data_IF_574883587912
#
_entry.id   IF_574883587912
#
_cell.length_a   1.000
_cell.length_b   1.000
_cell.length_c   1.000
_cell.angle_alpha   90.00
_cell.angle_beta   90.00
_cell.angle_gamma   90.00
#
_symmetry.space_group_name_H-M   'P 1'
#
loop_
_entity.id
_entity.type
_entity.pdbx_description
1 polymer ?
#
# COMPACT_ATOMS: atom_id res chain seq x y z
N UNK A 1 6.28 11.38 26.00
CA UNK A 1 4.84 11.92 26.25
C UNK A 1 4.12 10.75 25.69
N UNK A 2 3.27 10.07 26.00
CA UNK A 2 2.05 9.31 25.71
C UNK A 2 0.91 9.94 25.26
N UNK A 3 0.52 10.14 24.45
CA UNK A 3 -0.78 10.96 23.63
C UNK A 3 -1.94 9.95 24.78
N UNK A 4 -2.85 11.14 25.24
CA UNK A 4 -4.22 10.45 25.56
C UNK A 4 -4.93 9.64 24.58
N UNK A 5 -6.03 8.43 25.47
CA UNK A 5 -6.49 7.56 24.38
C UNK A 5 -7.76 8.19 23.90
N UNK A 6 -7.57 8.50 22.86
CA UNK A 6 -9.40 9.25 22.14
C UNK A 6 -8.50 10.35 21.06
N UNK A 7 -9.04 9.46 19.78
CA UNK A 7 -8.79 10.56 18.51
C UNK A 7 -7.40 11.51 18.73
N UNK A 8 -6.32 11.47 19.39
CA UNK A 8 -5.20 11.94 18.95
C UNK A 8 -4.43 12.06 17.50
N UNK A 9 -5.07 11.42 16.65
CA UNK A 9 -4.36 10.98 15.37
C UNK A 9 -5.60 11.07 14.19
N UNK A 10 -6.51 11.83 14.43
CA UNK A 10 -7.72 11.63 13.82
C UNK A 10 -7.48 10.41 12.54
N UNK A 11 -6.77 9.13 12.81
CA UNK A 11 -6.78 7.85 11.70
C UNK A 11 -8.04 7.39 11.42
N UNK A 12 -9.29 7.92 12.53
CA UNK A 12 -10.62 7.08 12.19
C UNK A 12 -11.02 7.34 11.99
N UNK A 13 -12.23 7.16 10.95
CA UNK A 13 -13.80 7.85 10.78
C UNK A 13 -13.92 8.85 12.05
N UNK A 14 -14.85 9.71 11.59
CA UNK A 14 -15.36 10.44 13.24
C UNK A 14 -16.77 10.06 13.35
N UNK A 15 -17.17 10.24 14.79
CA UNK A 15 -18.15 9.45 15.41
C UNK A 15 -17.86 8.32 16.00
N UNK A 16 -18.69 7.31 16.32
CA UNK A 16 -18.51 5.99 17.18
C UNK A 16 -17.81 5.18 16.48
N UNK A 17 -16.67 4.25 17.13
CA UNK A 17 -15.90 3.36 16.40
C UNK A 17 -16.28 2.08 15.90
N UNK A 18 -16.45 1.98 15.03
CA UNK A 18 -16.58 0.47 14.72
C UNK A 18 -15.90 -0.92 15.50
N UNK A 19 -16.54 -1.34 16.13
CA UNK A 19 -16.08 -2.44 17.08
C UNK A 19 -16.49 -4.01 16.54
N UNK A 20 -15.72 -4.91 16.26
CA UNK A 20 -16.41 -5.64 16.27
C UNK A 20 -15.22 -7.05 16.58
N UNK A 21 -15.76 -7.80 17.76
CA UNK A 21 -15.08 -8.75 18.48
C UNK A 21 -14.84 -9.97 17.67
N UNK A 22 -13.37 -10.84 17.21
CA UNK A 22 -13.19 -11.98 16.90
C UNK A 22 -13.71 -12.82 18.06
N UNK A 23 -13.05 -14.33 17.21
CA UNK A 23 -13.52 -15.18 17.84
C UNK A 23 -12.44 -15.43 19.16
N UNK A 24 -13.37 -16.01 19.80
CA UNK A 24 -12.67 -16.86 21.36
C UNK A 24 -10.97 -17.52 21.32
N UNK A 25 -11.10 -18.27 20.18
CA UNK A 25 -9.75 -18.74 19.76
C UNK A 25 -8.99 -18.39 18.19
N UNK A 26 -7.74 -18.47 18.10
CA UNK A 26 -7.44 -18.70 16.81
C UNK A 26 -5.84 -18.06 17.33
N UNK A 27 -4.89 -18.05 16.15
CA UNK A 27 -3.62 -17.96 16.12
C UNK A 27 -3.69 -15.90 16.25
N UNK A 28 -4.62 -15.30 16.29
CA UNK A 28 -4.42 -14.00 15.96
C UNK A 28 -5.54 -13.23 17.58
N UNK A 29 -6.08 -14.04 18.16
CA UNK A 29 -6.21 -13.88 18.93
C UNK A 29 -5.47 -12.88 20.45
N UNK A 30 -6.41 -11.77 20.96
CA UNK A 30 -5.74 -10.46 21.39
C UNK A 30 -4.69 -9.27 20.67
N UNK A 31 -4.86 -9.70 19.39
CA UNK A 31 -4.41 -8.72 18.64
C UNK A 31 -6.22 -8.03 17.93
N UNK A 32 -5.59 -7.12 17.81
CA UNK A 32 -6.67 -5.57 17.24
C UNK A 32 -5.94 -5.11 15.46
N UNK A 33 -7.49 -4.75 14.88
CA UNK A 33 -6.85 -4.00 13.76
C UNK A 33 -7.76 -2.91 13.05
N UNK A 34 -7.40 -1.95 12.20
CA UNK A 34 -8.14 -1.09 12.13
C UNK A 34 -8.85 -1.30 10.24
N UNK A 35 -9.40 -0.76 9.90
CA UNK A 35 -10.20 -1.50 8.31
C UNK A 35 -10.31 -0.03 7.78
N UNK A 36 -9.18 0.06 6.57
CA UNK A 36 -9.75 1.45 5.39
C UNK A 36 -11.18 1.17 5.17
N UNK A 37 -11.54 2.71 4.97
CA UNK A 37 -12.98 3.05 4.44
C UNK A 37 -13.31 2.86 3.50
N UNK A 38 -12.42 1.47 2.11
CA UNK A 38 -13.17 0.79 1.00
C UNK A 38 -12.99 -0.42 1.25
N UNK A 39 -13.07 -1.11 2.57
CA UNK A 39 -13.17 -2.67 3.20
C UNK A 39 -14.27 -2.92 3.61
N UNK A 40 -15.15 -3.78 3.16
CA UNK A 40 -16.45 -3.74 4.14
C UNK A 40 -16.35 -4.32 5.64
N UNK A 41 -17.42 -3.71 6.50
CA UNK A 41 -17.60 -4.38 7.95
C UNK A 41 -19.20 -4.42 7.99
N UNK A 42 -19.93 -5.62 8.35
CA UNK A 42 -21.04 -6.02 8.08
C UNK A 42 -22.01 -4.84 9.04
N UNK A 43 -22.98 -4.46 8.75
CA UNK A 43 -23.95 -3.27 9.59
C UNK A 43 -23.08 -2.09 9.69
N UNK A 44 -22.32 -1.76 9.30
CA UNK A 44 -21.21 -0.55 9.19
C UNK A 44 -21.01 0.05 7.77
N UNK A 45 -21.66 1.26 7.59
CA UNK A 45 -21.37 2.08 5.88
C UNK A 45 -20.02 2.04 5.84
N UNK A 46 -19.71 1.80 4.20
CA UNK A 46 -18.35 2.16 3.84
C UNK A 46 -18.45 3.30 3.32
N UNK A 47 -17.89 4.42 3.36
CA UNK A 47 -17.82 5.74 2.93
C UNK A 47 -16.86 5.97 1.84
N UNK A 48 -15.54 5.45 1.49
CA UNK A 48 -14.97 5.41 0.50
C UNK A 48 -14.28 7.15 0.49
N UNK A 49 -14.13 7.78 1.64
CA UNK A 49 -13.47 9.21 1.59
C UNK A 49 -14.52 10.21 0.88
N UNK A 50 -15.19 9.89 1.06
CA UNK A 50 -16.18 10.81 0.25
C UNK A 50 -18.02 10.59 0.84
N UNK A 51 -18.47 12.17 1.15
CA UNK A 51 -19.65 11.61 1.84
C UNK A 51 -21.22 11.50 1.00
N UNK A 52 -20.72 11.25 -0.20
CA UNK A 52 -21.94 10.68 -1.31
C UNK A 52 -21.80 9.68 -1.77
N UNK A 53 -20.63 8.92 -1.20
CA UNK A 53 -20.33 7.54 -1.77
C UNK A 53 -21.52 6.72 -1.08
N UNK A 54 -21.87 6.86 -0.03
CA UNK A 54 -22.95 5.67 1.22
C UNK A 54 -24.60 6.09 0.24
N UNK A 55 -24.59 7.34 -0.67
CA UNK A 55 -25.90 7.63 -1.29
C UNK A 55 -26.84 6.59 -2.28
N UNK A 56 -25.87 5.95 -2.93
CA UNK A 56 -25.96 4.16 -4.05
C UNK A 56 -25.27 3.45 -3.32
N UNK A 57 -24.62 2.92 -2.51
CA UNK A 57 -24.16 2.00 -1.87
C UNK A 57 -24.41 1.97 -0.29
N UNK A 58 -25.60 0.96 -0.74
CA UNK A 58 -25.62 0.38 1.09
C UNK A 58 -24.75 0.20 2.02
N UNK A 59 -25.08 0.10 3.21
CA UNK A 59 -24.48 -0.29 4.02
C UNK A 59 -24.30 -1.86 4.22
N UNK A 60 -23.16 -2.11 4.32
CA UNK A 60 -23.07 -3.97 4.08
C UNK A 60 -24.02 -4.83 5.04
N UNK A 61 -24.21 -5.81 4.83
CA UNK A 61 -24.75 -6.92 5.57
C UNK A 61 -23.87 -8.10 6.04
N UNK A 62 -22.28 -8.17 4.99
CA UNK A 62 -21.63 -9.17 5.34
C UNK A 62 -19.86 -8.40 5.27
N UNK A 63 -19.48 -9.16 6.68
CA UNK A 63 -17.84 -8.46 6.01
C UNK A 63 -17.59 -8.53 4.67
N UNK A 64 -16.25 -8.06 4.16
CA UNK A 64 -15.15 -8.47 3.23
C UNK A 64 -14.61 -10.03 3.30
N UNK A 65 -14.36 -10.26 2.79
CA UNK A 65 -13.24 -11.61 2.99
C UNK A 65 -12.53 -11.93 3.64
N UNK A 66 -11.58 -10.98 3.69
CA UNK A 66 -10.36 -10.53 4.33
C UNK A 66 -10.71 -9.97 5.89
N UNK A 67 -11.63 -9.42 6.33
CA UNK A 67 -12.16 -9.03 7.24
C UNK A 67 -13.13 -10.45 8.77
N UNK A 68 -13.49 -10.95 7.58
CA UNK A 68 -14.29 -12.25 8.20
C UNK A 68 -12.81 -13.30 8.69
N UNK A 69 -12.23 -13.82 7.77
CA UNK A 69 -10.89 -14.67 8.07
C UNK A 69 -9.78 -13.78 9.29
N UNK A 70 -9.60 -12.76 9.51
CA UNK A 70 -9.13 -12.36 10.24
C UNK A 70 -9.93 -12.21 11.89
N UNK A 71 -11.09 -12.20 11.67
CA UNK A 71 -12.10 -12.77 13.01
C UNK A 71 -12.36 -13.59 13.25
N UNK A 72 -12.20 -14.46 12.34
CA UNK A 72 -12.60 -16.05 12.46
C UNK A 72 -10.86 -16.59 12.97
N UNK A 73 -10.27 -15.64 12.94
CA UNK A 73 -8.73 -16.12 13.17
C UNK A 73 -8.61 -15.38 14.73
N UNK A 74 -9.48 -14.93 15.47
CA UNK A 74 -9.29 -14.19 16.74
C UNK A 74 -9.08 -12.55 17.23
N UNK A 75 -8.63 -12.26 15.55
CA UNK A 75 -8.29 -10.83 15.84
C UNK A 75 -9.69 -10.10 15.87
N UNK A 76 -9.51 -8.89 16.75
CA UNK A 76 -10.97 -7.72 16.62
C UNK A 76 -10.32 -6.40 16.23
N UNK A 77 -12.42 -5.87 15.18
CA UNK A 77 -11.72 -4.58 14.39
C UNK A 77 -11.89 -3.98 15.54
N UNK A 78 -11.14 -2.58 15.45
CA UNK A 78 -11.24 -1.19 16.82
C UNK A 78 -11.48 -0.17 15.95
N UNK A 79 -12.03 -0.42 14.25
CA UNK A 79 -12.38 0.99 13.53
C UNK A 79 -12.26 0.97 12.51
N UNK A 80 -12.84 1.94 11.41
CA UNK A 80 -12.69 2.52 10.31
C UNK A 80 -12.11 3.33 10.11
N UNK A 81 -10.90 3.18 9.05
CA UNK A 81 -9.82 4.60 8.81
C UNK A 81 -9.91 5.30 7.86
N UNK A 82 -9.54 6.27 7.91
CA UNK A 82 -9.68 7.76 6.79
C UNK A 82 -8.98 6.83 5.96
N UNK A 83 -9.58 7.33 4.46
CA UNK A 83 -8.48 6.84 3.25
C UNK A 83 -8.61 8.22 2.07
N UNK A 84 -7.92 8.24 1.46
CA UNK A 84 -8.18 9.01 0.15
C UNK A 84 -9.16 8.99 -0.78
N UNK A 85 -10.02 10.21 -0.83
CA UNK A 85 -10.86 10.17 -1.81
C UNK A 85 -10.78 9.29 -2.60
N UNK A 86 -12.29 8.29 -2.83
CA UNK A 86 -12.61 6.78 -3.56
C UNK A 86 -11.05 6.55 -4.01
N UNK A 87 -10.19 6.38 -2.99
CA UNK A 87 -8.66 5.87 -3.27
C UNK A 87 -7.57 6.16 -4.13
N UNK A 88 -7.86 7.34 -4.88
CA UNK A 88 -7.29 8.85 -5.66
C UNK A 88 -6.47 9.37 -5.02
N UNK A 89 -5.66 8.73 -4.30
CA UNK A 89 -4.46 9.81 -3.87
C UNK A 89 -3.18 8.98 -3.42
N UNK A 90 -2.25 9.28 -2.77
CA UNK A 90 -0.83 8.95 -2.33
C UNK A 90 -0.21 9.74 -1.34
N UNK A 91 -0.88 10.59 -0.89
CA UNK A 91 -0.10 11.71 0.61
C UNK A 91 -1.17 11.84 1.06
N UNK A 92 -2.30 11.05 1.75
CA UNK A 92 -3.20 10.59 2.81
C UNK A 92 -3.90 12.49 2.95
N UNK A 93 -4.13 13.07 1.53
CA UNK A 93 -4.95 14.21 2.25
C UNK A 93 -6.23 14.24 1.32
N UNK A 94 -7.10 14.41 2.26
CA UNK A 94 -8.83 14.05 2.19
C UNK A 94 -9.01 15.19 1.70
N UNK A 95 -10.45 15.80 0.86
CA UNK A 95 -10.87 17.34 1.21
C UNK A 95 -11.60 17.12 2.56
N UNK A 96 -12.61 15.85 2.77
CA UNK A 96 -13.98 15.74 3.20
C UNK A 96 -13.47 15.17 4.92
N UNK A 97 -12.59 14.12 5.35
CA UNK A 97 -12.49 13.55 6.20
C UNK A 97 -10.84 13.98 7.13
N UNK A 98 -10.31 15.02 6.07
CA UNK A 98 -8.85 15.22 6.57
C UNK A 98 -8.13 14.72 6.10
N UNK A 99 -6.60 15.36 7.01
CA UNK A 99 -5.57 14.27 6.92
C UNK A 99 -5.30 14.05 8.12
N UNK A 100 -5.21 12.64 8.18
CA UNK A 100 -4.37 11.59 9.37
C UNK A 100 -3.22 12.53 10.30
N UNK A 101 -2.81 12.26 11.35
CA UNK A 101 -1.47 12.69 11.67
C UNK A 101 -0.50 11.59 11.16
N UNK A 102 1.02 12.00 10.68
CA UNK A 102 2.12 11.01 10.87
C UNK A 102 2.35 11.12 12.24
N UNK A 103 2.13 10.20 13.06
CA UNK A 103 2.79 10.37 14.23
C UNK A 103 4.17 10.03 14.48
N UNK A 104 4.96 10.25 13.54
CA UNK A 104 6.25 9.72 13.50
C UNK A 104 7.27 11.25 12.96
N UNK A 105 6.26 11.73 11.79
CA UNK A 105 6.51 13.16 11.38
C UNK A 105 5.45 14.54 11.18
N UNK A 106 4.79 15.09 12.82
CA UNK A 106 3.57 15.62 12.72
C UNK A 106 3.68 16.45 11.91
N UNK A 107 4.50 17.34 11.23
CA UNK A 107 4.43 18.40 10.80
C UNK A 107 4.84 17.52 8.82
N UNK A 108 4.52 16.84 8.57
CA UNK A 108 4.75 15.68 7.34
C UNK A 108 2.75 14.75 6.99
N UNK A 109 3.19 14.52 5.75
CA UNK A 109 1.49 13.64 5.29
C UNK A 109 1.98 12.44 5.80
N UNK A 110 1.19 11.74 5.91
CA UNK A 110 1.23 9.73 6.57
C UNK A 110 1.58 8.90 5.31
N UNK A 111 1.16 9.92 4.19
CA UNK A 111 1.33 8.82 2.83
C UNK A 111 -0.44 8.32 2.74
N UNK A 112 -0.63 7.65 1.03
CA UNK A 112 -1.44 7.48 0.72
C UNK A 112 -2.18 6.25 0.05
N UNK A 113 -3.22 6.03 -0.13
CA UNK A 113 -4.22 6.25 0.14
C UNK A 113 -4.69 5.51 1.53
N UNK A 114 -4.43 4.75 1.82
CA UNK A 114 -4.35 4.15 2.98
C UNK A 114 -3.96 4.69 4.53
N UNK A 115 -4.57 5.94 4.37
CA UNK A 115 -3.83 7.05 5.11
C UNK A 115 -3.85 6.84 6.87
N UNK A 116 -5.29 7.19 7.21
CA UNK A 116 -5.43 6.55 8.15
C UNK A 116 -4.93 4.99 8.81
N UNK A 117 -4.97 4.33 8.31
CA UNK A 117 -4.55 2.42 8.70
C UNK A 117 -2.99 2.97 8.92
N UNK A 118 -2.07 3.57 8.07
CA UNK A 118 -1.04 3.58 8.69
C UNK A 118 -0.92 4.40 9.67
N UNK A 119 -1.33 5.49 10.24
CA UNK A 119 -1.42 6.31 11.36
C UNK A 119 -2.18 5.73 12.60
N UNK A 120 -3.11 4.71 12.08
CA UNK A 120 -3.48 4.00 13.79
C UNK A 120 -2.73 2.98 14.00
N UNK A 121 -2.18 2.45 13.33
CA UNK A 121 -0.76 1.45 13.68
C UNK A 121 0.28 2.11 14.05
N UNK A 122 1.03 3.10 13.42
CA UNK A 122 2.20 3.87 13.75
C UNK A 122 2.33 4.48 15.07
N UNK A 123 1.07 4.92 15.29
CA UNK A 123 0.55 5.41 16.78
C UNK A 123 0.24 4.29 18.10
N UNK A 124 0.14 2.99 17.64
CA UNK A 124 -0.46 2.08 18.06
C UNK A 124 -1.66 2.18 18.86
N UNK A 125 -2.40 2.79 18.27
CA UNK A 125 -4.17 2.34 18.31
C UNK A 125 -4.69 1.09 17.68
N UNK A 126 -3.85 -0.01 17.35
CA UNK A 126 -3.96 -1.17 16.72
C UNK A 126 -2.92 -2.05 16.79
N UNK A 127 -2.80 -3.16 16.58
CA UNK A 127 -1.72 -3.48 15.81
C UNK A 127 -1.03 -3.98 14.80
N UNK A 128 -2.32 -3.95 13.87
CA UNK A 128 -2.60 -3.95 12.49
C UNK A 128 -3.51 -3.43 11.67
N UNK A 129 -3.05 -2.82 9.94
CA UNK A 129 -4.27 -2.49 9.57
C UNK A 129 -4.80 -3.05 7.83
N UNK A 130 -5.43 -3.14 7.61
CA UNK A 130 -5.43 -3.62 6.07
C UNK A 130 -6.05 -2.44 5.78
N UNK A 131 -5.09 -2.22 4.01
CA UNK A 131 -5.17 -1.24 3.38
C UNK A 131 -5.76 -1.67 2.06
N UNK A 132 -5.58 -1.12 0.84
CA UNK A 132 -5.56 -1.27 -0.48
C UNK A 132 -4.83 -0.73 -1.22
N UNK A 133 -3.29 -1.48 -2.27
CA UNK A 133 -2.39 -0.78 -2.68
C UNK A 133 -2.84 -0.95 -4.56
N UNK A 134 -3.15 -0.05 -5.36
CA UNK A 134 -3.26 -0.19 -6.81
C UNK A 134 -2.07 0.36 -6.83
N UNK A 135 -1.50 1.79 -6.39
CA UNK A 135 -0.17 2.60 -7.74
C UNK A 135 0.75 2.80 -6.35
N UNK A 136 0.54 2.01 -5.00
CA UNK A 136 1.47 1.94 -4.22
C UNK A 136 1.01 2.99 -2.51
N UNK A 137 -0.94 2.49 -2.34
CA UNK A 137 -1.30 3.30 -1.44
C UNK A 137 -1.19 2.00 0.06
N UNK A 138 -0.25 1.24 -0.33
CA UNK A 138 0.04 0.38 1.40
C UNK A 138 1.71 0.38 1.47
N UNK A 139 2.90 0.29 0.46
CA UNK A 139 3.71 0.88 0.07
C UNK A 139 3.94 2.29 0.28
N UNK A 140 3.36 3.30 0.30
CA UNK A 140 3.93 4.69 0.28
C UNK A 140 3.63 5.23 2.22
N UNK A 141 2.44 5.19 2.46
CA UNK A 141 2.09 5.06 4.09
C UNK A 141 3.03 4.19 4.51
N UNK A 142 3.30 3.11 4.30
CA UNK A 142 4.29 2.48 5.35
C UNK A 142 6.01 2.82 5.10
N UNK A 143 6.33 2.85 4.15
CA UNK A 143 7.45 4.33 4.19
C UNK A 143 7.48 5.53 4.42
N UNK A 144 6.22 6.75 4.93
CA UNK A 144 6.47 7.59 5.54
C UNK A 144 5.88 7.45 7.09
N UNK A 145 5.55 6.03 7.48
CA UNK A 145 5.18 6.24 8.74
C UNK A 145 5.97 5.20 9.33
N UNK A 146 7.06 4.95 8.68
CA UNK A 146 8.18 3.43 9.63
C UNK A 146 7.64 2.21 9.69
N UNK A 147 6.49 1.58 9.01
CA UNK A 147 6.07 0.81 8.76
C UNK A 147 6.74 -0.66 8.44
N UNK A 148 6.32 -1.44 8.67
CA UNK A 148 6.51 -2.55 7.37
C UNK A 148 4.97 -2.91 6.93
N UNK A 149 5.20 -2.95 5.48
CA UNK A 149 3.79 -2.89 4.92
C UNK A 149 4.34 -3.84 3.47
N UNK A 150 2.74 -4.75 3.43
CA UNK A 150 3.28 -5.86 2.17
C UNK A 150 1.86 -5.23 1.00
N UNK A 151 2.14 -5.28 0.19
CA UNK A 151 1.63 -5.13 -1.13
C UNK A 151 1.34 -6.94 -1.61
N UNK A 152 1.01 -7.67 -1.88
CA UNK A 152 0.85 -8.96 -2.35
C UNK A 152 0.81 -9.29 -3.56
N UNK A 153 0.68 -10.63 -4.26
CA UNK A 153 0.81 -10.77 -5.46
C UNK A 153 -0.37 -10.64 -5.40
N UNK A 154 -0.84 -9.84 -6.59
CA UNK A 154 -2.05 -9.95 -7.31
C UNK A 154 -2.52 -11.02 -7.39
N UNK A 155 -4.03 -10.92 -7.17
CA UNK A 155 -5.35 -11.73 -7.12
C UNK A 155 -4.87 -12.68 -6.36
N UNK A 156 -4.03 -12.75 -5.00
CA UNK A 156 -3.84 -14.14 -3.96
C UNK A 156 -4.54 -13.94 -2.96
N UNK A 157 -5.37 -12.03 -2.52
CA UNK A 157 -5.73 -12.04 -1.22
C UNK A 157 -6.94 -11.94 -1.86
N UNK A 158 -8.25 -12.30 -1.20
CA UNK A 158 -9.78 -12.42 -1.75
C UNK A 158 -9.68 -10.68 -1.44
N UNK A 159 -10.53 -10.04 -2.71
CA UNK A 159 -11.45 -8.76 -2.80
C UNK A 159 -12.68 -8.42 -2.63
N UNK A 160 -13.26 -9.54 -2.53
CA UNK A 160 -14.39 -9.78 -1.79
C UNK A 160 -15.22 -8.82 -0.66
N UNK A 161 -15.83 -7.90 -1.05
CA UNK A 161 -16.32 -6.80 -0.26
C UNK A 161 -15.21 -5.46 0.08
N UNK A 162 -14.24 -5.51 -1.32
CA UNK A 162 -13.84 -4.39 -0.88
C UNK A 162 -13.80 -3.32 -2.37
N UNK A 163 -14.14 -2.23 -2.25
CA UNK A 163 -14.67 -0.81 -3.22
C UNK A 163 -13.63 -1.14 -3.98
N UNK A 164 -13.53 -1.79 -5.34
CA UNK A 164 -12.21 -1.04 -6.40
C UNK A 164 -12.03 0.07 -6.58
N UNK A 165 -11.08 0.00 -7.40
CA UNK A 165 -10.39 1.27 -8.30
C UNK A 165 -10.24 1.11 -9.87
N UNK A 166 -9.19 -0.06 -9.57
CA UNK A 166 -8.26 -0.66 -11.00
C UNK A 166 -8.42 -1.78 -10.78
N UNK A 167 -9.43 -2.83 -11.21
CA UNK A 167 -9.31 -4.02 -10.53
C UNK A 167 -7.96 -4.61 -11.21
N UNK A 168 -7.50 -4.75 -12.20
CA UNK A 168 -6.09 -4.97 -13.08
C UNK A 168 -4.95 -4.98 -12.07
N UNK A 169 -4.88 -3.95 -10.98
CA UNK A 169 -3.79 -3.57 -10.44
C UNK A 169 -4.31 -3.55 -9.02
N UNK A 170 -5.21 -3.81 -8.53
CA UNK A 170 -5.84 -3.63 -6.83
C UNK A 170 -5.44 -4.82 -5.98
N UNK A 171 -4.87 -4.51 -4.80
CA UNK A 171 -5.08 -5.99 -3.94
C UNK A 171 -5.40 -5.30 -2.81
N UNK A 172 -5.38 -6.24 -1.80
CA UNK A 172 -5.66 -5.66 -0.51
C UNK A 172 -3.70 -6.13 0.57
N UNK A 173 -3.63 -5.21 1.25
CA UNK A 173 -2.27 -4.61 1.64
C UNK A 173 -2.79 -4.84 3.43
N UNK A 174 -1.68 -4.65 3.93
CA UNK A 174 -1.78 -4.53 5.83
C UNK A 174 -0.56 -3.96 6.25
N UNK A 175 -0.57 -3.60 7.39
CA UNK A 175 1.00 -2.36 8.01
C UNK A 175 0.97 -3.43 8.96
N UNK A 176 2.29 -3.43 9.65
CA UNK A 176 2.06 -3.72 11.24
C UNK A 176 3.62 -2.81 11.60
N UNK A 177 3.58 -2.77 13.01
CA UNK A 177 5.10 -2.39 13.61
C UNK A 177 5.94 -2.97 13.61
N UNK A 178 5.80 -4.38 13.34
CA UNK A 178 6.59 -5.25 13.31
C UNK A 178 6.68 -6.42 12.41
N UNK A 179 7.65 -7.35 12.35
CA UNK A 179 7.72 -8.09 10.76
C UNK A 179 7.20 -9.72 11.35
N UNK A 180 6.86 -9.96 12.75
CA UNK A 180 6.03 -10.75 13.36
C UNK A 180 4.60 -10.77 13.22
N UNK A 181 4.33 -9.46 13.31
CA UNK A 181 3.04 -9.17 13.39
C UNK A 181 2.53 -9.23 11.67
N UNK A 182 3.20 -8.81 11.19
CA UNK A 182 3.15 -8.80 9.55
C UNK A 182 2.95 -10.49 8.55
N UNK A 183 3.83 -11.19 9.39
CA UNK A 183 4.01 -12.85 9.08
C UNK A 183 2.97 -13.40 9.72
N UNK A 184 1.92 -13.28 11.24
CA UNK A 184 1.21 -13.53 11.43
C UNK A 184 -0.26 -13.69 10.60
N UNK A 185 -0.50 -12.10 10.66
CA UNK A 185 -1.72 -11.86 9.42
C UNK A 185 -1.35 -12.41 7.77
N UNK A 186 -0.34 -12.82 7.07
CA UNK A 186 -0.06 -13.38 6.11
C UNK A 186 -0.24 -14.69 6.20
N UNK A 187 -0.27 -15.35 7.02
CA UNK A 187 -0.73 -17.10 7.91
C UNK A 187 -2.32 -16.82 7.13
N UNK A 188 -2.53 -15.36 7.58
CA UNK A 188 -4.39 -16.11 7.60
C UNK A 188 -4.86 -15.28 5.93
N UNK A 189 -3.82 -14.27 5.62
CA UNK A 189 -4.92 -13.63 4.24
C UNK A 189 -4.55 -14.47 3.11
N UNK A 190 -3.06 -15.48 3.42
CA UNK A 190 -2.61 -15.66 2.17
C UNK A 190 -3.03 -17.11 1.37
N UNK A 191 -3.64 -17.61 2.60
CA UNK A 191 -4.36 -19.00 2.35
C UNK A 191 -3.52 -20.35 2.32
N UNK A 192 -2.43 -20.01 2.64
CA UNK A 192 -1.51 -21.17 2.06
C UNK A 192 -0.80 -21.17 4.14
N UNK A 193 -1.32 -22.22 4.52
CA UNK A 193 -0.02 -22.48 5.92
C UNK A 193 1.38 -22.85 4.79
N UNK A 194 2.37 -22.31 5.64
CA UNK A 194 3.79 -21.79 5.21
C UNK A 194 3.85 -23.54 5.14
N UNK A 195 4.52 -24.45 4.24
CA UNK A 195 4.29 -26.29 4.15
C UNK A 195 5.65 -26.14 5.44
N UNK A 196 4.96 -26.59 6.63
CA UNK A 196 6.22 -27.11 7.34
C UNK A 196 7.16 -27.77 6.73
N UNK A 197 7.54 -27.92 5.15
CA UNK A 197 8.36 -28.91 4.74
C UNK A 197 9.06 -28.18 3.53
N UNK A 198 8.53 -26.85 2.96
CA UNK A 198 9.45 -25.91 2.88
C UNK A 198 10.76 -25.45 3.10
N UNK A 199 11.82 -26.58 2.35
CA UNK A 199 12.93 -25.22 3.02
C UNK A 199 13.35 -24.14 3.71
N UNK A 200 13.48 -23.68 4.89
CA UNK A 200 13.26 -22.66 5.31
C UNK A 200 14.53 -21.52 5.03
N UNK A 201 14.93 -21.59 3.50
CA UNK A 201 16.09 -21.10 2.95
C UNK A 201 15.48 -19.26 2.45
N UNK A 202 16.43 -18.57 3.23
CA UNK A 202 15.89 -17.08 2.45
C UNK A 202 16.64 -17.12 0.90
N UNK A 203 15.81 -16.40 0.53
CA UNK A 203 16.22 -15.88 -1.08
C UNK A 203 18.10 -15.86 -1.36
N UNK A 204 18.46 -16.08 -1.86
CA UNK A 204 20.26 -16.38 -2.31
C UNK A 204 20.70 -15.53 -3.33
N UNK A 205 19.39 -15.02 -3.57
CA UNK A 205 20.52 -13.56 -5.05
C UNK A 205 19.53 -12.31 -4.95
N UNK A 206 20.67 -11.52 -4.34
CA UNK A 206 20.15 -9.52 -4.30
C UNK A 206 20.31 -8.88 -5.45
N UNK A 207 19.42 -8.46 -6.24
CA UNK A 207 19.32 -7.18 -7.03
C UNK A 207 19.34 -5.86 -6.21
N UNK A 208 19.82 -5.43 -6.63
CA UNK A 208 20.08 -3.58 -6.57
C UNK A 208 19.41 -3.07 -7.80
N UNK A 209 18.11 -2.04 -7.33
CA UNK A 209 17.68 -1.71 -8.80
C UNK A 209 18.82 -0.29 -8.81
N UNK A 210 19.32 -0.11 -9.80
CA UNK A 210 20.76 0.92 -10.19
C UNK A 210 19.58 2.21 -10.44
N UNK A 211 18.75 2.42 -11.01
CA UNK A 211 18.02 2.92 -11.61
C UNK A 211 17.06 3.42 -11.04
N UNK A 212 16.11 2.71 -10.19
CA UNK A 212 15.26 3.28 -9.10
C UNK A 212 16.04 4.59 -7.86
N UNK A 213 17.55 3.52 -7.56
CA UNK A 213 17.95 4.26 -6.25
C UNK A 213 18.16 5.51 -6.77
N UNK A 214 19.31 5.56 -7.92
CA UNK A 214 19.55 6.97 -8.73
C UNK A 214 18.35 8.03 -9.01
N UNK A 215 17.30 7.69 -8.57
CA UNK A 215 15.92 7.76 -9.25
C UNK A 215 15.56 8.94 -7.95
N UNK A 216 16.19 8.55 -7.24
CA UNK A 216 15.68 8.75 -5.48
C UNK A 216 16.91 10.07 -4.75
N UNK A 217 16.31 10.56 -4.20
CA UNK A 217 17.45 12.06 -3.51
C UNK A 217 18.53 11.32 -3.02
N UNK A 218 19.62 11.87 -3.31
CA UNK A 218 21.12 11.49 -2.96
C UNK A 218 21.19 11.11 -1.36
N UNK A 219 20.47 11.93 -0.53
CA UNK A 219 20.25 11.63 1.16
C UNK A 219 19.57 10.26 1.39
N UNK A 220 18.29 10.32 0.53
CA UNK A 220 16.96 8.91 0.59
C UNK A 220 17.98 7.94 0.27
N UNK A 221 19.30 7.82 -1.01
CA UNK A 221 20.21 6.67 -0.81
C UNK A 221 21.06 6.58 -0.46
N UNK A 222 21.86 7.67 0.21
CA UNK A 222 22.68 7.28 1.86
C UNK A 222 22.27 7.10 3.19
N UNK A 223 21.15 7.14 3.31
CA UNK A 223 20.27 6.91 4.50
C UNK A 223 19.59 4.74 4.21
N UNK A 224 19.77 4.81 3.31
CA UNK A 224 19.42 3.33 2.87
C UNK A 224 20.05 2.70 2.83
N UNK A 225 21.81 3.28 2.35
CA UNK A 225 23.09 2.32 2.08
C UNK A 225 23.07 1.24 3.17
N UNK A 226 23.43 1.43 4.59
CA UNK A 226 23.59 0.46 5.73
C UNK A 226 22.19 -0.37 5.23
N UNK A 227 21.17 -0.67 5.20
CA UNK A 227 20.12 -1.52 5.21
C UNK A 227 20.38 -2.31 3.99
N UNK A 228 21.08 -1.64 2.48
CA UNK A 228 21.22 -2.90 1.64
C UNK A 228 21.99 -3.58 1.97
N UNK A 229 23.29 -3.15 2.49
CA UNK A 229 24.54 -3.89 2.97
C UNK A 229 24.34 -5.15 3.99
N UNK A 230 23.42 -4.74 5.00
CA UNK A 230 22.55 -5.56 5.79
C UNK A 230 21.85 -6.85 4.92
N UNK A 231 21.40 -6.33 4.42
CA UNK A 231 19.91 -7.22 3.18
C UNK A 231 21.01 -7.84 2.27
N UNK A 232 22.20 -7.60 1.91
CA UNK A 232 23.38 -8.06 0.92
C UNK A 232 24.14 -9.20 1.87
N UNK A 233 24.27 -8.58 2.92
CA UNK A 233 24.90 -9.56 4.22
C UNK A 233 24.40 -10.64 4.49
N UNK A 234 22.71 -10.73 4.37
CA UNK A 234 21.85 -11.74 5.11
C UNK A 234 21.35 -12.62 3.75
N UNK A 235 21.30 -12.02 2.35
CA UNK A 235 21.08 -13.08 1.64
C UNK A 235 22.41 -13.31 0.48
N UNK A 236 23.23 -13.06 0.53
CA UNK A 236 24.60 -13.26 0.34
C UNK A 236 25.32 -12.68 -0.99
N UNK A 237 24.76 -13.13 -2.27
CA UNK A 237 24.98 -12.75 -3.54
C UNK A 237 24.33 -11.39 -4.07
N UNK A 238 25.07 -10.27 -3.74
CA UNK A 238 24.41 -8.84 -4.56
C UNK A 238 24.62 -9.13 -5.81
N UNK A 239 24.10 -8.05 -6.80
CA UNK A 239 24.61 -7.38 -7.84
C UNK A 239 23.60 -6.04 -8.31
N UNK A 240 23.84 -5.31 -9.24
CA UNK A 240 23.49 -3.96 -9.73
C UNK A 240 22.12 -4.78 -10.70
N UNK A 241 21.11 -3.98 -10.87
CA UNK A 241 20.01 -4.62 -11.84
C UNK A 241 19.52 -3.44 -12.40
N UNK A 242 19.49 -2.88 -13.77
CA UNK A 242 18.41 -2.02 -13.97
C UNK A 242 16.91 -2.31 -14.01
N UNK A 243 15.77 -2.05 -13.43
CA UNK A 243 14.89 -2.36 -13.14
C UNK A 243 13.75 -2.02 -14.22
N UNK A 244 13.49 -0.87 -14.65
CA UNK A 244 12.91 0.00 -16.16
C UNK A 244 13.90 0.32 -17.50
N UNK A 245 14.53 -0.56 -17.87
CA UNK A 245 15.22 -0.51 -19.15
C UNK A 245 15.16 0.63 -19.92
N UNK A 246 13.57 0.78 -20.27
CA UNK A 246 12.70 2.10 -20.76
C UNK A 246 12.35 3.06 -19.93
N UNK A 247 12.96 3.37 -18.85
CA UNK A 247 13.13 4.27 -18.12
C UNK A 247 11.55 4.24 -16.84
N UNK A 248 12.10 4.86 -15.71
CA UNK A 248 10.65 4.38 -14.51
C UNK A 248 9.50 5.24 -15.00
N UNK A 249 9.92 6.73 -15.53
CA UNK A 249 8.64 7.56 -15.87
C UNK A 249 7.71 6.79 -17.15
N UNK A 250 8.54 6.00 -17.87
CA UNK A 250 7.89 5.31 -18.44
C UNK A 250 6.58 4.25 -18.32
N UNK A 251 6.99 3.66 -17.36
CA UNK A 251 6.53 2.53 -16.33
C UNK A 251 4.91 3.54 -15.86
N UNK A 252 5.50 4.41 -15.13
CA UNK A 252 4.75 5.05 -14.33
C UNK A 252 3.81 6.01 -15.30
N UNK A 253 3.71 6.56 -16.78
CA UNK A 253 3.15 6.41 -17.46
C UNK A 253 1.94 5.21 -17.74
N UNK A 254 2.54 4.17 -18.51
CA UNK A 254 1.62 3.21 -18.73
C UNK A 254 0.60 3.15 -17.62
N UNK A 255 1.19 2.69 -16.06
CA UNK A 255 0.37 2.78 -14.91
C UNK A 255 -0.81 2.89 -14.87
N UNK A 256 -0.33 4.62 -14.89
CA UNK A 256 -1.48 6.26 -14.70
C UNK A 256 -2.41 5.55 -16.19
N UNK A 257 -2.23 5.33 -17.55
CA UNK A 257 -3.13 5.19 -18.51
C UNK A 257 -4.03 3.99 -17.91
N UNK A 258 -3.56 2.86 -17.59
CA UNK A 258 -4.52 1.58 -17.52
C UNK A 258 -5.37 1.70 -15.94
N UNK A 259 -4.51 2.44 -14.81
CA UNK A 259 -5.35 2.74 -13.56
C UNK A 259 -6.31 3.80 -14.02
N UNK A 260 -6.12 4.87 -14.53
CA UNK A 260 -6.81 5.99 -14.58
C UNK A 260 -8.37 5.61 -15.56
N UNK A 261 -8.25 4.52 -16.54
CA UNK A 261 -9.20 4.16 -17.28
C UNK A 261 -9.80 3.00 -16.55
N UNK A 262 -9.53 2.36 -15.72
CA UNK A 262 -10.06 1.43 -15.04
C UNK A 262 -11.03 2.43 -13.73
N UNK A 263 -10.51 2.91 -13.06
CA UNK A 263 -10.88 3.60 -12.50
C UNK A 263 -12.17 4.58 -13.10
N UNK A 264 -11.99 5.54 -14.01
CA UNK A 264 -13.08 5.75 -14.59
C UNK A 264 -14.09 4.87 -15.06
N UNK A 265 -14.44 3.55 -15.55
CA UNK A 265 -14.95 2.82 -15.71
C UNK A 265 -15.73 2.07 -14.36
N UNK A 266 -15.00 1.99 -13.27
CA UNK A 266 -15.31 2.00 -12.05
C UNK A 266 -16.49 3.15 -11.55
N UNK A 267 -15.70 4.44 -11.63
CA UNK A 267 -16.49 5.47 -10.71
C UNK A 267 -17.51 6.16 -11.43
N UNK A 268 -17.95 6.01 -12.67
CA UNK A 268 -18.51 6.63 -14.20
C UNK A 268 -19.92 6.12 -13.60
N UNK A 269 -20.32 5.16 -13.24
CA UNK A 269 -21.71 4.86 -12.95
C UNK A 269 -22.36 5.31 -11.48
N UNK A 270 -21.75 5.80 -10.67
CA UNK A 270 -21.74 6.72 -9.38
C UNK A 270 -21.88 7.64 -9.62
N UNK A 271 -20.91 8.79 -10.32
CA UNK A 271 -20.98 9.98 -11.09
C UNK A 271 -22.43 10.08 -11.60
N UNK A 272 -22.73 9.60 -12.56
CA UNK A 272 -23.81 9.25 -13.23
C UNK A 272 -25.17 9.58 -12.60
N UNK A 273 -25.43 9.13 -11.48
CA UNK A 273 -26.36 8.52 -10.93
C UNK A 273 -26.61 9.64 -9.53
N UNK A 274 -25.29 10.07 -9.51
CA UNK A 274 -25.43 10.96 -7.76
C UNK A 274 -24.58 12.42 -7.79
N UNK A 275 -24.01 12.47 -9.22
CA UNK A 275 -23.37 13.77 -8.86
C UNK A 275 -22.50 14.36 -7.79
N UNK A 276 -21.84 13.44 -7.84
CA UNK A 276 -20.84 13.69 -6.08
C UNK A 276 -20.11 15.24 -6.25
N UNK A 277 -19.91 15.49 -4.89
CA UNK A 277 -19.11 16.76 -4.70
C UNK A 277 -17.65 15.91 -4.50
N UNK A 278 -16.87 15.70 -5.44
CA UNK A 278 -15.62 15.45 -5.87
C UNK A 278 -14.72 16.75 -5.44
N UNK A 279 -13.34 16.24 -4.50
CA UNK A 279 -12.47 17.13 -4.41
C UNK A 279 -11.64 17.57 -6.28
N UNK A 280 -11.33 18.43 -6.37
CA UNK A 280 -10.90 18.84 -7.38
C UNK A 280 -9.43 17.77 -8.22
N UNK A 281 -8.61 17.15 -7.09
CA UNK A 281 -7.86 16.50 -7.53
C UNK A 281 -7.66 15.25 -8.16
N UNK A 282 -9.14 14.55 -7.47
CA UNK A 282 -10.05 13.43 -8.44
C UNK A 282 -11.23 13.82 -9.12
N UNK A 283 -11.84 14.63 -9.38
CA UNK A 283 -12.40 14.82 -10.28
C UNK A 283 -11.46 15.18 -11.48
N UNK A 284 -10.43 15.82 -11.56
CA UNK A 284 -9.12 16.03 -12.55
C UNK A 284 -9.17 14.70 -12.96
N UNK A 285 -8.37 14.08 -12.00
CA UNK A 285 -7.89 12.18 -12.49
C UNK A 285 -8.92 11.50 -12.85
N UNK A 286 -9.90 11.47 -12.66
CA UNK A 286 -11.63 10.80 -13.47
C UNK A 286 -11.56 11.14 -14.82
N UNK A 287 -11.58 12.77 -15.11
CA UNK A 287 -11.60 12.96 -16.27
C UNK A 287 -10.71 12.95 -17.18
N UNK A 288 -9.13 13.04 -16.67
CA UNK A 288 -8.31 12.52 -17.65
C UNK A 288 -8.58 10.89 -17.95
N UNK A 289 -8.72 9.96 -17.01
CA UNK A 289 -9.29 8.73 -17.16
C UNK A 289 -10.30 8.91 -18.07
N UNK A 290 -11.47 9.13 -18.04
CA UNK A 290 -12.58 9.03 -19.13
C UNK A 290 -11.66 9.39 -20.72
N UNK A 291 -10.82 10.52 -20.49
CA UNK A 291 -10.20 11.08 -22.01
C UNK A 291 -8.66 10.04 -22.70
N UNK A 292 -8.88 8.69 -22.11
CA UNK A 292 -8.27 8.11 -22.48
C UNK A 292 -7.82 7.24 -23.66
N UNK A 293 -7.54 7.60 -24.70
CA UNK A 293 -8.08 6.58 -25.72
C UNK A 293 -7.48 5.45 -26.20
N UNK A 294 -8.30 4.55 -27.17
CA UNK A 294 -7.81 2.97 -27.17
C UNK A 294 -6.91 2.74 -27.74
N UNK A 295 -5.83 3.78 -28.57
CA UNK A 295 -4.46 3.86 -28.76
C UNK A 295 -3.58 3.92 -27.62
N UNK A 296 -4.01 4.93 -26.54
CA UNK A 296 -2.88 4.81 -25.28
C UNK A 296 -3.39 3.68 -24.10
N UNK A 297 -4.57 3.18 -24.19
CA UNK A 297 -4.55 1.93 -24.07
C UNK A 297 -4.13 0.60 -23.96
N UNK A 298 -4.04 0.45 -25.51
CA UNK A 298 -3.53 -0.09 -26.28
C UNK A 298 -1.89 -0.19 -26.18
N UNK A 299 -1.06 0.73 -26.17
CA UNK A 299 0.34 1.11 -25.96
C UNK A 299 0.86 0.36 -24.57
N UNK A 300 -0.09 1.59 -23.45
CA UNK A 300 0.01 1.01 -21.82
C UNK A 300 -0.15 -0.51 -21.98
N UNK A 301 -1.02 -1.17 -22.33
CA UNK A 301 -1.51 -2.60 -22.28
C UNK A 301 0.44 -3.44 -22.77
N UNK A 302 0.27 -3.32 -23.92
CA UNK A 302 2.20 -3.60 -24.52
C UNK A 302 2.96 -3.44 -23.64
N UNK A 303 3.26 -2.49 -22.93
CA UNK A 303 3.88 -2.20 -22.11
C UNK A 303 4.38 -2.54 -20.72
N UNK A 304 2.77 -3.10 -19.97
CA UNK A 304 2.34 -4.25 -19.13
C UNK A 304 2.76 -5.48 -19.24
N UNK A 305 3.12 -6.00 -20.55
CA UNK A 305 3.41 -7.27 -21.14
C UNK A 305 4.63 -7.01 -21.43
N UNK A 306 5.71 -6.37 -21.48
CA UNK A 306 7.38 -5.98 -21.67
C UNK A 306 7.89 -5.95 -20.11
N UNK A 307 6.69 -5.05 -19.07
CA UNK A 307 7.72 -4.57 -17.59
C UNK A 307 7.24 -6.30 -16.70
N UNK A 308 5.82 -7.26 -17.30
CA UNK A 308 6.16 -8.79 -16.69
C UNK A 308 7.16 -9.61 -17.06
N UNK A 309 7.11 -9.34 -18.49
CA UNK A 309 8.21 -10.22 -18.94
C UNK A 309 9.44 -9.71 -18.23
N UNK A 310 10.11 -8.38 -18.24
CA UNK A 310 11.29 -7.91 -17.86
C UNK A 310 11.08 -8.19 -16.44
N UNK A 311 10.05 -8.45 -15.39
CA UNK A 311 9.98 -8.82 -13.89
C UNK A 311 9.89 -10.41 -13.64
N UNK A 312 9.90 -11.08 -14.52
CA UNK A 312 9.99 -12.57 -14.69
C UNK A 312 11.05 -12.68 -15.02
N UNK A 313 11.96 -12.40 -15.67
CA UNK A 313 13.17 -12.30 -15.87
C UNK A 313 14.26 -11.74 -15.36
N UNK A 314 14.24 -11.25 -13.96
CA UNK A 314 14.63 -10.85 -13.43
C UNK A 314 14.56 -11.12 -11.60
N UNK A 315 13.87 -11.76 -11.94
CA UNK A 315 12.79 -12.28 -10.43
C UNK A 315 12.78 -13.99 -10.70
N UNK A 316 13.82 -14.82 -10.81
CA UNK A 316 13.79 -16.21 -10.96
C UNK A 316 13.40 -16.71 -9.67
N UNK A 317 13.06 -17.74 -9.07
CA UNK A 317 12.88 -17.89 -7.84
C UNK A 317 14.31 -18.41 -6.76
N UNK A 318 14.05 -17.82 -5.52
CA UNK A 318 15.60 -17.86 -5.00
C UNK A 318 16.17 -16.43 -5.15
N UNK A 319 15.29 -15.54 -5.75
CA UNK A 319 15.85 -13.78 -6.09
C UNK A 319 15.15 -12.76 -5.83
N UNK A 320 15.35 -12.06 -4.98
CA UNK A 320 14.55 -10.62 -4.84
C UNK A 320 15.52 -9.58 -5.63
N UNK A 321 14.95 -8.46 -5.49
CA UNK A 321 15.29 -7.04 -5.50
C UNK A 321 14.69 -6.12 -5.01
N UNK A 322 15.99 -5.14 -4.33
CA UNK A 322 15.28 -3.93 -3.55
C UNK A 322 15.61 -2.62 -4.28
N UNK A 323 14.71 -1.57 -3.66
CA UNK A 323 14.98 -0.57 -4.05
C UNK A 323 14.09 0.70 -3.19
N UNK A 324 14.30 1.93 -2.95
CA UNK A 324 13.67 3.03 -2.38
C UNK A 324 12.69 3.06 -2.01
N UNK A 325 11.39 2.93 -1.17
CA UNK A 325 9.85 2.49 -1.39
C UNK A 325 9.52 4.37 -1.88
N UNK A 326 10.25 5.45 -1.52
CA UNK A 326 10.06 6.49 -2.00
C UNK A 326 11.16 7.27 -2.31
N UNK A 327 11.13 8.09 -2.94
CA UNK A 327 12.12 9.06 -3.56
C UNK A 327 12.52 9.99 -2.69
N UNK A 328 12.20 10.49 -1.61
CA UNK A 328 11.99 11.55 -0.22
C UNK A 328 12.11 10.88 0.96
N UNK A 329 11.87 11.80 1.98
CA UNK A 329 11.25 11.58 2.88
C UNK A 329 9.26 11.74 3.10
N UNK A 330 8.84 11.87 3.81
CA UNK A 330 6.94 12.38 3.54
C UNK A 330 7.17 13.84 3.81
N UNK A 331 6.28 14.72 2.66
CA UNK A 331 6.42 15.96 2.35
C UNK A 331 5.78 16.25 3.51
N UNK A 332 6.15 17.99 3.56
CA UNK A 332 5.50 18.79 4.66
C UNK A 332 3.39 18.96 4.61
N UNK A 333 3.13 18.82 4.75
CA UNK A 333 1.08 19.25 5.24
C UNK A 333 0.55 20.58 4.35
N UNK A 334 0.06 20.87 3.75
CA UNK A 334 -0.90 21.68 3.07
C UNK A 334 -0.12 22.59 2.27
N UNK A 335 0.75 21.59 1.17
CA UNK A 335 1.64 21.85 0.15
C UNK A 335 0.82 22.81 -0.34
N UNK A 336 1.25 23.37 -1.51
CA UNK A 336 -0.02 24.26 -2.78
C UNK A 336 0.14 22.61 -3.73
N UNK A 337 -0.83 22.64 -4.49
CA UNK A 337 -1.00 21.63 -5.69
C UNK A 337 0.04 21.73 -6.80
N UNK A 338 0.85 22.58 -7.12
CA UNK A 338 1.90 22.90 -7.86
C UNK A 338 2.93 22.27 -8.02
N UNK A 339 3.49 22.21 -5.81
CA UNK A 339 4.82 21.46 -5.68
C UNK A 339 4.37 20.13 -5.23
N UNK A 340 3.00 19.77 -5.15
CA UNK A 340 2.67 18.57 -4.62
C UNK A 340 2.51 17.57 -6.00
N UNK A 341 2.27 18.11 -6.73
CA UNK A 341 1.89 17.23 -8.33
C UNK A 341 3.56 16.99 -8.83
N UNK A 342 4.79 17.33 -8.71
CA UNK A 342 5.62 16.50 -9.29
C UNK A 342 6.46 15.54 -8.14
N UNK A 343 5.69 15.61 -6.81
CA UNK A 343 6.41 14.61 -5.70
C UNK A 343 5.17 13.71 -5.96
N UNK A 344 3.62 13.65 -6.25
CA UNK A 344 3.26 12.75 -6.18
C UNK A 344 4.16 11.86 -7.55
N UNK A 345 4.10 12.05 -8.67
CA UNK A 345 4.53 11.87 -10.23
C UNK A 345 6.25 11.24 -9.56
N UNK A 346 6.95 11.47 -9.14
CA UNK A 346 7.80 11.02 -8.66
C UNK A 346 7.74 9.66 -7.95
N UNK A 347 6.76 9.62 -6.59
CA UNK A 347 6.33 8.73 -5.83
C UNK A 347 6.13 7.44 -7.27
N UNK A 348 4.73 7.89 -7.61
CA UNK A 348 4.44 7.19 -8.57
C UNK A 348 5.60 6.05 -9.39
N UNK A 349 6.74 7.00 -10.09
CA UNK A 349 7.93 6.23 -10.96
C UNK A 349 8.56 5.32 -10.20
N UNK A 350 8.37 5.02 -8.74
CA UNK A 350 9.21 4.25 -7.57
C UNK A 350 7.93 2.91 -7.77
N UNK A 351 6.64 2.90 -7.75
CA UNK A 351 5.47 1.87 -7.49
C UNK A 351 4.87 1.76 -8.19
N UNK A 352 5.19 1.94 -9.85
CA UNK A 352 4.16 1.42 -10.52
C UNK A 352 4.65 -0.08 -10.97
N UNK A 353 5.63 -0.11 -11.01
CA UNK A 353 5.76 -1.46 -11.32
C UNK A 353 4.56 -2.30 -10.50
N UNK A 354 4.46 -2.28 -9.47
CA UNK A 354 3.67 -2.99 -8.42
C UNK A 354 2.09 -3.74 -9.12
N UNK A 355 1.48 -2.59 -9.99
CA UNK A 355 0.65 -2.24 -10.44
C UNK A 355 0.47 -2.93 -11.77
N UNK A 356 1.44 -2.25 -12.22
CA UNK A 356 1.85 -2.91 -13.73
C UNK A 356 2.05 -4.10 -14.11
N UNK A 357 3.18 -4.80 -12.93
CA UNK A 357 3.07 -6.49 -13.14
C UNK A 357 2.48 -7.38 -11.70
N UNK A 358 2.04 -6.69 -10.90
CA UNK A 358 1.23 -7.37 -10.28
C UNK A 358 2.71 -8.57 -9.46
N UNK A 359 3.29 -8.04 -8.96
CA UNK A 359 4.11 -8.77 -8.17
C UNK A 359 4.16 -8.03 -6.77
N UNK A 360 4.58 -9.27 -5.77
CA UNK A 360 4.49 -8.78 -4.38
C UNK A 360 5.74 -8.14 -3.63
N UNK A 361 5.70 -7.00 -3.00
CA UNK A 361 6.42 -5.83 -2.22
C UNK A 361 6.32 -5.61 -0.68
N UNK A 362 7.54 -5.83 -0.13
CA UNK A 362 7.43 -5.52 1.27
C UNK A 362 8.01 -4.50 1.38
N UNK A 363 7.78 -3.02 2.49
CA UNK A 363 8.11 -1.91 3.08
C UNK A 363 9.22 -3.01 3.66
N UNK A 364 10.43 -2.08 4.44
CA UNK A 364 11.59 -2.34 5.43
C UNK A 364 11.67 -1.04 5.87
N UNK A 365 10.84 -0.78 7.55
CA UNK A 365 11.28 0.23 7.71
C UNK A 365 12.91 0.38 8.55
N UNK A 366 13.33 1.72 9.07
CA UNK A 366 14.90 1.46 9.28
C UNK A 366 15.46 2.47 9.11
N UNK A 367 15.01 3.37 8.29
CA UNK A 367 16.02 4.37 8.10
C UNK A 367 15.35 5.64 7.90
N UNK A 368 16.15 7.16 8.06
CA UNK A 368 15.34 8.53 8.44
C UNK A 368 16.46 9.11 7.18
N UNK A 369 15.77 9.70 6.50
CA UNK A 369 15.97 10.76 6.11
C UNK A 369 15.25 12.14 6.48
N UNK A 370 16.25 13.52 7.12
CA UNK A 370 15.73 14.61 7.43
C UNK A 370 14.83 14.12 8.81
N UNK A 371 15.08 13.78 9.52
CA UNK A 371 14.16 13.58 10.48
C UNK A 371 12.90 12.62 10.41
N UNK A 372 12.85 12.55 9.29
CA UNK A 372 11.50 11.45 8.98
C UNK A 372 11.74 9.63 8.54
N UNK A 373 10.87 8.98 8.79
CA UNK A 373 11.21 7.39 8.18
C UNK A 373 10.97 7.63 6.23
N UNK A 374 11.78 6.85 6.18
CA UNK A 374 12.51 6.20 4.96
C UNK A 374 12.32 4.64 4.55
N UNK A 375 11.90 4.05 3.96
CA UNK A 375 11.97 2.45 3.84
C UNK A 375 12.20 2.20 2.55
N UNK A 376 12.82 0.91 2.65
CA UNK A 376 13.78 0.00 1.47
C UNK A 376 12.53 -0.90 1.23
N UNK A 377 11.88 -1.28 -0.01
CA UNK A 377 11.47 -2.10 -0.49
C UNK A 377 12.10 -3.43 -1.36
N UNK A 378 11.42 -4.72 -1.01
CA UNK A 378 12.40 -5.97 -1.42
C UNK A 378 10.96 -6.43 -2.31
N UNK A 379 11.14 -6.84 -2.81
CA UNK A 379 10.43 -7.21 -4.53
C UNK A 379 10.53 -8.78 -5.12
N UNK A 380 9.77 -9.71 -4.77
CA UNK A 380 10.07 -11.09 -5.61
C UNK A 380 9.12 -11.33 -6.81
N UNK A 381 9.30 -12.24 -7.23
CA UNK A 381 8.66 -12.67 -8.45
C UNK A 381 7.02 -13.26 -7.65
N UNK A 382 6.39 -13.69 -8.72
CA UNK A 382 5.16 -13.41 -8.17
C UNK A 382 4.78 -15.61 -7.73
N UNK A 383 3.74 -14.91 -6.80
CA UNK A 383 3.93 -16.03 -5.35
C UNK A 383 4.69 -16.23 -4.29
N UNK A 384 6.15 -15.37 -4.67
CA UNK A 384 6.96 -15.87 -3.65
C UNK A 384 6.68 -14.40 -2.41
N UNK A 385 5.71 -14.04 -2.03
CA UNK A 385 5.39 -13.59 -0.95
C UNK A 385 5.64 -13.93 0.24
N UNK A 386 5.51 -15.07 1.20
CA UNK A 386 6.22 -15.67 2.00
C UNK A 386 7.62 -15.44 2.08
N UNK A 387 8.22 -15.28 0.94
CA UNK A 387 9.71 -15.40 0.80
C UNK A 387 10.20 -14.11 0.87
N UNK A 388 9.66 -13.01 0.95
CA UNK A 388 9.57 -11.58 1.43
C UNK A 388 9.37 -11.52 2.77
N UNK A 389 7.99 -11.91 3.41
CA UNK A 389 8.11 -12.01 4.54
C UNK A 389 8.86 -12.66 5.62
N UNK A 390 9.67 -13.64 5.59
CA UNK A 390 10.71 -14.90 6.10
C UNK A 390 12.10 -13.35 5.82
N UNK A 391 12.63 -12.56 4.84
CA UNK A 391 13.30 -11.55 5.05
C UNK A 391 13.15 -10.26 6.05
N UNK A 392 12.20 -10.16 5.79
CA UNK A 392 11.23 -8.73 6.67
C UNK A 392 12.03 -9.36 8.09
N UNK A 393 11.54 -10.36 8.41
CA UNK A 393 11.32 -10.85 10.16
C UNK A 393 13.19 -11.22 10.08
N UNK A 394 13.95 -11.93 9.46
CA UNK A 394 15.35 -11.85 9.68
C UNK A 394 16.13 -10.60 9.61
N UNK A 395 15.23 -9.64 8.40
CA UNK A 395 16.25 -8.24 8.63
C UNK A 395 15.52 -7.41 10.10
N UNK A 396 14.68 -7.68 11.26
CA UNK A 396 14.39 -7.03 12.32
C UNK A 396 15.28 -7.79 13.60
N UNK A 397 15.91 -8.87 12.61
CA UNK A 397 16.62 -9.17 13.97
C UNK A 397 18.28 -8.87 14.13
#
# INVERSE_FOLDING_TARGET
>A
MTPPPGNATDAFLPGPRAKVAGAPSGPLVGLTFAVKDLIDVADIPTGGGNPDWPRVHPTPTRHAAVVQSLLDAGASVVGKTVTDEVSLGILGENAHDGTPLNPVAPDRVPGGSSSGSASAVAAGACDFALGTDTGGSVRVPASFCGLYGIRPTHGRVDFTGIAPQAPTSDTCGWFARDAGTLSRVAEILLGDPLPTTLPSRLPTRLLVATDAFGFADASVQAALAPMVDRLASLIGHRQDATLAPQGLSVWQRAQRVLQGSEAWATFAPWIDTCNPRLAFGVARALIQGSMMSEAERNAASLMRIEARARMALLLPPGTILCLPTTPFAAPLKGLPLHLLNPLRERISCLTSHGGLTGVPQVNLPGATDQDAPIGLSIIGGVGTDFDLIRVAVAMER
#
